data_IF_174486127948
#
_entry.id   IF_174486127948
#
_cell.length_a   1.000
_cell.length_b   1.000
_cell.length_c   1.000
_cell.angle_alpha   90.00
_cell.angle_beta   90.00
_cell.angle_gamma   90.00
#
_symmetry.space_group_name_H-M   'P 1'
#
loop_
_entity.id
_entity.type
_entity.pdbx_description
1 polymer ?
#
# COMPACT_ATOMS: atom_id res chain seq x y z
N UNK A 1 -15.39 1.40 -17.40
CA UNK A 1 -14.67 1.68 -16.53
C UNK A 1 -14.84 1.85 -15.33
N UNK A 2 -16.22 1.71 -15.19
CA UNK A 2 -16.21 1.23 -13.06
C UNK A 2 -15.61 0.32 -12.23
N UNK A 3 -15.54 -0.75 -13.04
CA UNK A 3 -15.03 -2.06 -12.91
C UNK A 3 -13.31 -1.97 -12.72
N UNK A 4 -13.24 -0.78 -13.70
CA UNK A 4 -11.13 -0.63 -13.38
C UNK A 4 -10.72 0.25 -12.31
N UNK A 5 -12.13 1.01 -12.09
CA UNK A 5 -11.80 2.46 -11.38
C UNK A 5 -11.98 1.39 -9.56
N UNK A 6 -12.90 0.62 -9.40
CA UNK A 6 -12.86 0.02 -8.25
C UNK A 6 -11.97 -0.99 -7.99
N UNK A 7 -11.68 -1.89 -9.04
CA UNK A 7 -10.27 -2.26 -8.49
C UNK A 7 -8.93 -2.08 -8.42
N UNK A 8 -8.77 -0.95 -9.08
CA UNK A 8 -7.36 0.02 -9.00
C UNK A 8 -7.72 0.80 -7.29
N UNK A 9 -8.60 1.05 -7.16
CA UNK A 9 -8.77 1.67 -5.34
C UNK A 9 -9.16 0.36 -4.75
N UNK A 10 -9.43 -0.98 -4.80
CA UNK A 10 -8.79 -1.96 -4.26
C UNK A 10 -7.37 -2.43 -3.93
N UNK A 11 -6.87 -1.92 -4.84
CA UNK A 11 -5.42 -2.09 -4.66
C UNK A 11 -4.47 -0.72 -3.81
N UNK A 12 -5.66 0.01 -2.82
CA UNK A 12 -4.77 1.11 -2.09
C UNK A 12 -4.63 2.37 -2.62
N UNK A 13 -4.48 2.26 -3.94
CA UNK A 13 -4.45 4.07 -4.49
C UNK A 13 -5.21 5.29 -4.26
N UNK A 14 -4.59 6.45 -4.52
CA UNK A 14 -5.17 7.44 -4.00
C UNK A 14 -6.37 7.49 -5.35
N UNK A 15 -7.45 8.44 -4.83
CA UNK A 15 -8.80 8.73 -5.55
C UNK A 15 -8.16 9.39 -6.55
N UNK A 16 -7.06 10.74 -6.86
CA UNK A 16 -6.75 11.14 -7.81
C UNK A 16 -6.48 10.31 -8.47
N UNK A 17 -5.82 9.36 -8.51
CA UNK A 17 -5.07 8.61 -9.87
C UNK A 17 -6.47 7.15 -9.87
N UNK A 18 -7.03 7.10 -9.32
CA UNK A 18 -8.37 6.56 -9.95
C UNK A 18 -9.27 6.89 -10.82
N UNK A 19 -9.28 8.31 -10.41
CA UNK A 19 -10.57 9.37 -11.23
C UNK A 19 -9.46 9.70 -12.73
N UNK A 20 -7.89 10.06 -12.55
CA UNK A 20 -7.57 10.10 -13.55
C UNK A 20 -7.43 8.67 -14.62
N UNK A 21 -7.73 7.47 -14.49
CA UNK A 21 -7.40 7.00 -14.93
C UNK A 21 -8.78 6.34 -15.43
N UNK A 22 -9.95 6.67 -14.59
CA UNK A 22 -11.19 6.09 -15.09
C UNK A 22 -11.45 7.14 -16.63
N UNK A 23 -11.36 8.59 -16.40
CA UNK A 23 -11.28 10.00 -17.61
C UNK A 23 -10.62 9.32 -18.59
N UNK A 24 -9.30 8.35 -18.34
CA UNK A 24 -8.51 8.36 -19.52
C UNK A 24 -9.28 7.38 -20.34
N UNK A 25 -9.71 5.96 -20.02
CA UNK A 25 -10.66 5.42 -20.38
C UNK A 25 -11.64 5.69 -20.83
N UNK A 26 -12.60 6.68 -20.40
CA UNK A 26 -13.86 7.86 -20.84
C UNK A 26 -13.67 8.16 -22.15
N UNK A 27 -12.56 8.99 -22.81
CA UNK A 27 -12.29 9.63 -23.68
C UNK A 27 -11.69 8.38 -24.39
N UNK A 28 -11.00 7.69 -24.62
CA UNK A 28 -10.14 6.65 -25.59
C UNK A 28 -11.70 5.72 -26.25
N UNK A 29 -12.89 5.36 -25.32
CA UNK A 29 -14.47 5.35 -26.03
C UNK A 29 -15.20 6.98 -26.12
N UNK A 30 -14.55 7.60 -26.11
CA UNK A 30 -15.98 8.64 -26.66
C UNK A 30 -16.38 9.22 -25.51
N UNK A 31 -16.56 8.98 -24.30
CA UNK A 31 -17.38 8.91 -23.14
C UNK A 31 -17.36 10.38 -22.52
N UNK A 32 -17.80 10.81 -21.46
CA UNK A 32 -17.45 11.93 -20.50
C UNK A 32 -17.97 11.27 -19.38
N UNK A 33 -16.71 11.22 -18.27
CA UNK A 33 -16.84 10.54 -17.16
C UNK A 33 -16.60 11.07 -15.97
N UNK A 34 -16.89 11.39 -15.07
CA UNK A 34 -17.06 12.17 -13.70
C UNK A 34 -17.44 11.12 -12.20
N UNK A 35 -16.64 11.37 -11.21
CA UNK A 35 -16.26 10.28 -10.53
C UNK A 35 -16.22 10.83 -9.25
N UNK A 36 -17.03 10.48 -8.00
CA UNK A 36 -16.95 10.86 -6.95
C UNK A 36 -16.29 9.25 -6.07
N UNK A 37 -14.77 9.65 -5.33
CA UNK A 37 -14.18 8.31 -4.85
C UNK A 37 -13.94 9.12 -3.45
N UNK A 38 -14.32 7.48 -2.76
CA UNK A 38 -14.13 7.97 -1.01
C UNK A 38 -13.23 6.85 -1.13
N UNK A 39 -12.89 6.46 0.58
CA UNK A 39 -12.19 5.37 0.43
C UNK A 39 -12.57 3.96 -0.11
N UNK A 40 -13.52 3.79 0.05
CA UNK A 40 -13.95 2.38 -0.19
C UNK A 40 -15.16 1.96 -1.33
N UNK A 41 -15.80 3.35 -2.08
CA UNK A 41 -16.74 3.96 -2.79
C UNK A 41 -16.40 4.48 -4.33
N UNK A 42 -17.00 4.09 -5.13
CA UNK A 42 -16.96 5.39 -6.30
C UNK A 42 -18.51 5.31 -6.77
N UNK A 43 -18.56 6.56 -6.89
CA UNK A 43 -20.00 6.74 -7.38
C UNK A 43 -19.30 7.46 -8.66
N UNK A 44 -20.13 7.26 -10.21
CA UNK A 44 -19.60 7.80 -11.60
C UNK A 44 -20.86 7.63 -11.99
N UNK A 45 -20.69 8.60 -12.96
CA UNK A 45 -21.62 8.81 -14.48
C UNK A 45 -20.29 8.98 -15.79
N UNK A 46 -21.30 8.32 -16.49
CA UNK A 46 -20.62 8.66 -17.94
C UNK A 46 -21.62 9.42 -18.81
N UNK A 47 -21.23 9.80 -19.86
CA UNK A 47 -22.14 10.64 -20.43
C UNK A 47 -21.53 10.43 -22.35
N UNK A 48 -22.43 9.72 -23.05
CA UNK A 48 -22.25 9.86 -24.67
C UNK A 48 -22.78 10.85 -25.43
N UNK A 49 -23.14 12.21 -25.00
CA UNK A 49 -23.76 12.93 -25.46
C UNK A 49 -25.21 12.73 -25.57
N UNK A 50 -26.05 11.75 -25.36
CA UNK A 50 -27.37 11.20 -25.79
C UNK A 50 -27.65 11.06 -24.35
N UNK A 51 -26.77 9.42 -23.93
CA UNK A 51 -27.61 9.12 -22.68
C UNK A 51 -26.69 9.31 -21.36
N UNK A 52 -26.86 8.91 -20.25
CA UNK A 52 -26.18 9.21 -18.95
C UNK A 52 -26.15 7.99 -18.61
N UNK A 53 -25.26 7.13 -17.72
CA UNK A 53 -25.02 5.82 -16.90
C UNK A 53 -24.23 6.53 -15.56
N UNK A 54 -25.44 6.22 -14.78
CA UNK A 54 -24.74 6.65 -13.18
C UNK A 54 -24.79 5.17 -13.15
N UNK A 55 -23.45 4.62 -11.89
CA UNK A 55 -23.70 3.72 -11.14
C UNK A 55 -22.68 3.97 -9.88
N UNK A 56 -23.16 3.32 -8.59
CA UNK A 56 -22.38 3.33 -7.21
C UNK A 56 -21.69 2.07 -6.77
N UNK A 57 -20.24 1.95 -6.72
CA UNK A 57 -19.61 0.47 -6.11
C UNK A 57 -19.15 1.06 -4.98
N UNK A 58 -19.42 -0.39 -4.59
CA UNK A 58 -18.65 -0.66 -3.29
C UNK A 58 -17.39 -1.49 -2.99
N UNK A 59 -16.66 -1.24 -2.05
CA UNK A 59 -15.36 -2.40 -2.06
C UNK A 59 -15.81 -2.72 -0.36
N UNK A 60 -15.51 -4.17 -0.37
CA UNK A 60 -15.97 -4.85 1.10
C UNK A 60 -14.41 -4.97 1.66
N UNK A 61 -13.46 -4.67 1.21
CA UNK A 61 -11.76 -4.45 1.95
C UNK A 61 -10.90 -3.76 0.89
N UNK A 62 -10.04 -3.31 1.11
CA UNK A 62 -8.67 -2.51 0.84
C UNK A 62 -7.45 -2.95 1.44
N UNK A 63 -7.00 -2.85 0.54
CA UNK A 63 -5.25 -3.69 1.18
C UNK A 63 -4.00 -2.72 -0.27
N UNK A 64 -3.07 -2.79 0.08
CA UNK A 64 -1.82 -2.66 -1.10
C UNK A 64 -1.73 -3.56 -1.67
N UNK A 65 -2.14 -3.62 -3.30
CA UNK A 65 -1.32 -4.73 -4.24
C UNK A 65 -0.76 -3.75 -5.33
N UNK A 66 0.45 -3.53 -5.29
CA UNK A 66 1.57 -2.89 -6.52
C UNK A 66 1.34 -3.54 -7.58
N UNK A 67 1.70 -5.04 -7.52
CA UNK A 67 1.82 -6.09 -8.60
C UNK A 67 0.38 -5.62 -9.12
N UNK A 68 -0.88 -5.93 -8.94
CA UNK A 68 -2.18 -5.67 -9.10
C UNK A 68 -2.35 -4.65 -9.79
N UNK A 69 -1.73 -3.49 -9.26
CA UNK A 69 -2.30 -2.24 -10.13
C UNK A 69 -1.18 -1.77 -10.88
N UNK A 70 0.13 -1.97 -10.79
CA UNK A 70 1.10 -1.97 -11.77
C UNK A 70 0.40 -2.67 -13.36
N UNK A 71 -0.50 -3.82 -13.36
CA UNK A 71 -0.94 -4.92 -14.39
C UNK A 71 -2.04 -3.82 -15.19
N UNK A 72 -3.00 -3.20 -14.34
CA UNK A 72 -4.26 -2.29 -14.22
C UNK A 72 -3.45 -1.25 -15.10
N UNK A 73 -2.33 -0.16 -14.87
CA UNK A 73 -1.95 0.81 -15.47
C UNK A 73 -1.10 0.48 -16.85
N UNK A 74 -1.03 -0.65 -16.70
CA UNK A 74 -0.19 -1.31 -18.08
C UNK A 74 -1.67 -1.58 -18.98
N UNK A 75 -2.88 -2.07 -18.35
CA UNK A 75 -4.03 -2.26 -19.01
C UNK A 75 -4.76 -1.06 -19.99
N UNK A 76 -4.60 0.10 -18.88
CA UNK A 76 -5.32 1.15 -19.00
C UNK A 76 -4.08 1.65 -20.04
N UNK A 77 -3.05 1.98 -20.46
CA UNK A 77 -2.37 2.94 -21.00
C UNK A 77 -2.06 2.09 -22.58
N UNK A 78 -2.40 0.48 -22.28
CA UNK A 78 -2.67 -0.23 -23.83
C UNK A 78 -4.14 -0.05 -24.59
N UNK A 79 -4.61 0.68 -23.53
CA UNK A 79 -6.41 0.44 -24.06
C UNK A 79 -6.67 1.30 -25.28
N UNK A 80 -6.07 2.18 -25.33
CA UNK A 80 -5.82 3.24 -26.91
C UNK A 80 -5.72 2.19 -28.25
N UNK A 81 -4.65 1.42 -27.81
CA UNK A 81 -4.06 0.51 -29.25
C UNK A 81 -4.74 -0.71 -28.96
N UNK A 82 -5.30 -1.47 -28.33
CA UNK A 82 -5.32 -2.89 -28.04
C UNK A 82 -7.03 -3.07 -27.31
N UNK A 83 -7.06 -2.03 -26.40
CA UNK A 83 -8.46 -2.29 -26.25
C UNK A 83 -10.56 -1.75 -26.70
N UNK A 84 -9.71 -0.91 -27.35
CA UNK A 84 -10.86 -0.12 -27.74
C UNK A 84 -11.35 -1.12 -28.94
N UNK A 85 -10.57 -2.37 -29.50
CA UNK A 85 -10.62 -3.56 -30.69
C UNK A 85 -11.22 -4.54 -30.01
N UNK A 86 -11.35 -4.87 -28.91
CA UNK A 86 -11.84 -6.08 -27.91
C UNK A 86 -13.35 -5.44 -27.11
N UNK A 87 -13.54 -7.09 -27.50
CA UNK A 87 -15.52 -7.03 -27.09
C UNK A 87 -15.11 -6.59 -25.72
N UNK A 88 -16.66 -6.60 -25.14
CA UNK A 88 -17.09 -6.48 -24.01
C UNK A 88 -16.33 -7.37 -22.86
N UNK A 89 -16.95 -9.02 -23.44
CA UNK A 89 -16.61 -10.11 -22.54
C UNK A 89 -15.04 -10.43 -22.85
N UNK A 90 -14.01 -10.43 -23.65
CA UNK A 90 -12.85 -10.08 -23.86
C UNK A 90 -12.41 -8.99 -22.67
N UNK A 91 -13.11 -8.24 -22.75
CA UNK A 91 -12.33 -7.00 -21.77
C UNK A 91 -12.43 -7.18 -20.43
N UNK A 92 -13.37 -8.15 -19.92
CA UNK A 92 -14.13 -8.39 -18.76
C UNK A 92 -13.01 -10.05 -18.53
N UNK A 93 -12.83 -10.18 -19.31
CA UNK A 93 -11.93 -11.71 -18.97
C UNK A 93 -10.36 -11.41 -18.79
N UNK A 94 -9.99 -10.55 -19.49
CA UNK A 94 -8.35 -9.69 -19.19
C UNK A 94 -8.75 -8.89 -17.47
N UNK A 95 -9.96 -8.40 -17.31
CA UNK A 95 -10.24 -7.94 -16.05
C UNK A 95 -9.75 -8.84 -14.96
N UNK A 96 -10.58 -10.23 -15.13
CA UNK A 96 -10.78 -10.79 -14.29
C UNK A 96 -9.62 -11.82 -14.22
N UNK A 97 -8.70 -11.94 -15.19
CA UNK A 97 -7.28 -12.20 -15.11
C UNK A 97 -6.67 -11.01 -14.11
N UNK A 98 -6.52 -10.15 -13.92
CA UNK A 98 -5.67 -9.19 -13.06
C UNK A 98 -6.42 -9.52 -11.99
N UNK A 99 -7.81 -9.04 -11.80
CA UNK A 99 -8.28 -9.65 -10.48
C UNK A 99 -8.25 -11.06 -9.46
N UNK A 100 -7.64 -11.82 -10.30
CA UNK A 100 -6.97 -13.57 -9.47
C UNK A 100 -5.56 -12.87 -9.26
N UNK A 101 -4.62 -11.97 -9.51
CA UNK A 101 -3.35 -11.40 -8.86
C UNK A 101 -3.52 -11.58 -7.73
N UNK A 102 -3.07 -12.31 -6.89
CA UNK A 102 -2.89 -12.03 -5.35
C UNK A 102 -1.69 -11.83 -4.58
N UNK A 103 -1.13 -11.06 -3.76
CA UNK A 103 0.08 -10.74 -3.15
C UNK A 103 1.47 -12.02 -3.41
N UNK A 104 2.30 -11.37 -3.85
CA UNK A 104 3.51 -12.46 -4.93
C UNK A 104 4.48 -12.86 -4.02
N UNK A 105 4.38 -11.71 -2.72
CA UNK A 105 5.30 -12.00 -1.82
C UNK A 105 5.73 -12.86 -0.66
N UNK A 106 6.35 -13.86 0.14
CA UNK A 106 6.57 -14.68 0.99
C UNK A 106 7.03 -13.83 2.09
N UNK A 107 6.50 -13.87 3.40
CA UNK A 107 6.40 -13.79 4.37
C UNK A 107 8.42 -13.32 5.23
N UNK A 108 9.04 -14.37 4.45
CA UNK A 108 10.49 -13.73 4.47
C UNK A 108 10.81 -13.11 3.74
N UNK A 109 10.45 -12.75 2.53
CA UNK A 109 10.84 -11.69 1.39
C UNK A 109 10.27 -10.54 2.02
N UNK A 110 9.84 -10.16 2.51
CA UNK A 110 8.36 -9.40 3.19
C UNK A 110 9.44 -8.49 4.56
N UNK A 111 9.18 -9.48 4.86
CA UNK A 111 10.58 -9.50 6.75
C UNK A 111 12.06 -8.96 6.27
N UNK A 112 12.54 -9.36 4.98
CA UNK A 112 13.93 -8.88 4.28
C UNK A 112 13.77 -7.65 4.07
N UNK A 113 12.61 -7.15 3.23
CA UNK A 113 12.49 -5.69 2.43
C UNK A 113 12.35 -4.80 3.58
N UNK A 114 11.57 -4.87 4.94
CA UNK A 114 11.67 -4.50 5.98
C UNK A 114 12.59 -3.95 6.62
N UNK A 115 13.90 -5.04 6.81
CA UNK A 115 14.92 -5.21 7.39
C UNK A 115 15.90 -3.86 6.82
N UNK A 116 15.85 -4.21 5.23
CA UNK A 116 16.47 -3.17 4.92
C UNK A 116 16.15 -1.64 4.94
N UNK A 117 14.89 -1.50 4.43
CA UNK A 117 14.23 -0.45 4.69
C UNK A 117 14.32 -0.04 6.45
N UNK A 118 14.16 -0.36 7.62
CA UNK A 118 14.65 -0.26 8.41
C UNK A 118 15.91 0.43 8.51
N UNK A 119 16.90 -0.38 8.44
CA UNK A 119 18.07 -0.34 8.33
C UNK A 119 18.82 1.08 7.50
N UNK A 120 18.39 1.21 6.76
CA UNK A 120 18.66 2.40 5.27
C UNK A 120 17.81 3.46 5.71
N UNK A 121 16.54 3.59 7.00
CA UNK A 121 16.33 4.76 7.69
C UNK A 121 17.28 5.19 8.72
N UNK A 122 17.42 3.93 9.56
CA UNK A 122 18.75 4.55 10.42
C UNK A 122 19.89 5.15 10.22
N UNK A 123 20.38 4.90 9.00
CA UNK A 123 21.49 5.59 8.57
C UNK A 123 21.01 7.21 8.38
N UNK A 124 20.02 7.15 7.67
CA UNK A 124 19.51 8.61 7.20
C UNK A 124 18.95 9.61 8.63
N UNK A 125 18.75 8.79 9.38
CA UNK A 125 18.21 9.72 10.65
C UNK A 125 19.65 9.30 11.48
N UNK A 126 20.85 9.48 11.37
CA UNK A 126 22.39 9.57 11.69
C UNK A 126 23.05 8.44 12.45
N UNK A 127 22.10 7.26 12.57
CA UNK A 127 22.56 5.91 13.11
C UNK A 127 23.83 5.56 12.55
N UNK A 128 24.82 5.10 13.46
CA UNK A 128 26.11 4.28 12.94
C UNK A 128 25.66 2.46 12.41
N UNK A 129 26.90 2.09 12.05
CA UNK A 129 27.19 0.68 11.28
C UNK A 129 25.97 -0.50 12.52
N UNK A 130 26.25 -0.05 13.47
CA UNK A 130 26.22 -1.17 14.47
C UNK A 130 24.62 -0.76 15.13
N UNK A 131 23.99 0.13 14.75
CA UNK A 131 22.53 0.74 14.63
C UNK A 131 21.47 0.51 13.87
N UNK A 132 22.49 0.44 12.56
CA UNK A 132 21.63 -0.31 11.18
C UNK A 132 22.08 -1.77 11.34
N UNK A 133 22.43 -2.75 11.59
CA UNK A 133 22.27 -3.63 12.06
C UNK A 133 21.20 -4.35 13.03
N UNK A 134 22.01 -3.67 14.08
CA UNK A 134 20.60 -3.90 14.69
C UNK A 134 19.08 -3.39 14.16
N UNK A 135 19.14 -2.25 14.01
CA UNK A 135 17.78 -2.20 13.19
C UNK A 135 17.12 -2.86 12.45
N UNK A 136 18.19 -3.38 11.20
CA UNK A 136 17.99 -4.10 10.49
C UNK A 136 17.15 -5.50 10.63
N UNK A 137 18.05 -6.22 11.60
CA UNK A 137 17.72 -7.50 12.52
C UNK A 137 16.69 -7.56 13.23
N UNK A 138 16.20 -6.23 14.04
CA UNK A 138 14.86 -6.06 14.66
C UNK A 138 13.76 -6.28 13.82
N UNK A 139 14.10 -5.02 12.82
CA UNK A 139 12.35 -4.80 12.23
C UNK A 139 12.40 -6.26 11.33
N UNK A 140 13.17 -6.95 10.59
CA UNK A 140 13.15 -8.13 9.59
C UNK A 140 12.65 -8.93 10.25
N UNK A 141 12.85 -9.34 11.89
CA UNK A 141 12.21 -10.17 12.38
C UNK A 141 10.83 -9.94 13.08
N UNK A 142 10.44 -8.12 12.96
CA UNK A 142 9.24 -8.29 13.80
C UNK A 142 8.48 -8.66 12.50
N UNK A 143 8.41 -7.93 11.44
CA UNK A 143 7.75 -8.17 10.37
C UNK A 143 7.52 -9.59 9.72
N UNK A 144 8.55 -10.08 10.16
CA UNK A 144 8.50 -11.72 9.52
C UNK A 144 7.13 -12.54 10.95
N UNK A 145 7.59 -12.35 11.95
CA UNK A 145 6.25 -12.52 13.34
C UNK A 145 4.93 -11.87 12.65
N UNK A 146 4.97 -10.44 12.57
CA UNK A 146 3.80 -10.04 12.12
C UNK A 146 3.13 -10.74 10.71
N UNK A 147 4.33 -10.57 9.73
CA UNK A 147 3.31 -11.93 8.69
C UNK A 147 3.14 -13.10 9.15
N UNK A 148 3.83 -13.82 9.79
CA UNK A 148 3.16 -15.43 10.24
C UNK A 148 2.22 -15.11 11.38
N UNK A 149 1.76 -14.32 11.88
CA UNK A 149 0.98 -13.86 13.29
C UNK A 149 -0.47 -13.89 12.46
N UNK A 150 -0.68 -13.12 11.55
CA UNK A 150 -1.58 -12.54 10.40
C UNK A 150 -1.91 -13.76 9.69
N UNK A 151 -0.84 -14.87 9.46
CA UNK A 151 -2.14 -15.91 8.22
C UNK A 151 -2.76 -16.47 9.45
N UNK A 152 -2.33 -16.53 10.44
CA UNK A 152 -2.97 -17.64 11.61
C UNK A 152 -4.11 -16.76 12.31
N UNK A 153 -4.61 -15.96 11.45
CA UNK A 153 -5.70 -15.24 11.65
C UNK A 153 -5.91 -15.12 13.83
N UNK A 154 -4.77 -14.62 13.72
CA UNK A 154 -4.40 -13.69 15.38
C UNK A 154 -5.71 -12.45 15.05
N UNK A 155 -5.62 -11.48 15.95
CA UNK A 155 -6.35 -10.16 15.85
C UNK A 155 -5.58 -9.30 15.90
N UNK A 156 -5.25 -8.17 15.12
CA UNK A 156 -4.08 -6.99 14.67
C UNK A 156 -3.39 -6.40 15.47
N UNK A 157 -4.28 -5.81 16.69
CA UNK A 157 -3.66 -5.83 17.77
C UNK A 157 -2.58 -6.85 18.38
N UNK A 158 -2.77 -8.09 18.71
CA UNK A 158 -1.64 -8.96 19.00
C UNK A 158 -0.64 -9.31 17.85
N UNK A 159 -1.16 -9.04 16.70
CA UNK A 159 0.13 -9.06 15.52
C UNK A 159 0.92 -7.86 15.44
N UNK A 160 0.59 -6.71 15.86
CA UNK A 160 1.69 -5.44 16.02
C UNK A 160 2.13 -5.78 17.45
N UNK A 161 1.38 -5.76 18.67
CA UNK A 161 2.16 -6.20 19.97
C UNK A 161 3.18 -7.30 19.59
N UNK A 162 2.76 -8.23 19.33
CA UNK A 162 4.09 -9.51 19.13
C UNK A 162 5.25 -9.00 17.77
N UNK A 163 4.98 -8.17 17.39
CA UNK A 163 5.90 -8.00 15.98
C UNK A 163 7.24 -6.57 16.80
N UNK A 164 6.31 -5.90 17.42
CA UNK A 164 6.82 -4.42 18.04
C UNK A 164 8.14 -5.08 19.61
N UNK A 165 6.78 -6.01 19.95
CA UNK A 165 7.95 -6.49 21.78
C UNK A 165 9.12 -7.55 20.94
N UNK A 166 8.63 -8.11 19.65
CA UNK A 166 10.10 -9.12 19.12
C UNK A 166 10.86 -8.15 18.26
N UNK A 167 10.75 -7.31 17.73
CA UNK A 167 12.31 -5.96 17.03
C UNK A 167 12.39 -5.47 18.22
N UNK A 168 11.84 -4.77 18.94
CA UNK A 168 12.86 -4.46 19.81
C UNK A 168 13.62 -5.09 21.30
N UNK A 169 12.92 -6.30 21.42
CA UNK A 169 13.77 -7.21 22.22
C UNK A 169 15.21 -7.36 21.28
N UNK A 170 14.66 -8.09 19.98
CA UNK A 170 16.18 -8.40 19.03
C UNK A 170 17.04 -7.27 18.99
N UNK A 171 16.41 -5.91 18.94
CA UNK A 171 17.55 -4.87 18.60
C UNK A 171 18.02 -4.68 19.77
N UNK A 172 17.54 -4.21 21.21
CA UNK A 172 18.18 -4.52 22.56
C UNK A 172 19.40 -5.37 22.56
N UNK A 173 19.33 -6.63 22.03
CA UNK A 173 20.09 -7.34 22.71
C UNK A 173 21.04 -7.82 21.56
N UNK A 174 20.64 -7.73 20.43
CA UNK A 174 22.25 -7.47 19.66
C UNK A 174 22.47 -6.51 20.00
N UNK A 175 22.48 -4.99 20.33
CA UNK A 175 23.20 -3.66 20.92
C UNK A 175 24.04 -4.10 22.12
N UNK A 176 23.36 -5.11 22.72
CA UNK A 176 24.36 -5.07 24.07
C UNK A 176 25.49 -6.12 24.13
N UNK A 177 24.82 -7.17 22.80
CA UNK A 177 26.12 -7.50 22.58
C UNK A 177 27.41 -7.27 22.00
N UNK A 178 26.67 -6.41 20.53
CA UNK A 178 27.98 -5.46 19.58
C UNK A 178 28.75 -4.34 20.76
N UNK A 179 27.93 -3.65 21.92
CA UNK A 179 28.54 -3.04 22.96
C UNK A 179 29.49 -3.92 23.83
N UNK A 180 29.43 -5.10 24.03
CA UNK A 180 30.36 -5.64 24.98
C UNK A 180 31.63 -5.78 24.34
N UNK A 181 31.37 -6.53 22.58
CA UNK A 181 32.17 -7.40 21.47
C UNK A 181 33.06 -5.85 20.95
N UNK A 182 32.33 -4.66 20.50
CA UNK A 182 33.06 -3.70 20.06
C UNK A 182 33.55 -2.38 20.60
N UNK A 183 32.81 -2.21 22.40
CA UNK A 183 32.97 -1.37 22.87
C UNK A 183 32.29 -0.22 22.66
N UNK A 184 31.23 -0.25 21.69
CA UNK A 184 30.75 1.07 21.23
C UNK A 184 29.50 1.35 23.08
N UNK A 185 30.09 2.74 22.99
CA UNK A 185 29.72 3.91 24.15
C UNK A 185 28.79 4.29 24.24
N UNK A 186 27.95 4.61 23.03
CA UNK A 186 26.24 5.46 22.72
C UNK A 186 25.34 4.76 21.68
N UNK A 187 24.40 4.72 22.42
CA UNK A 187 23.11 4.31 21.41
C UNK A 187 22.27 5.54 21.20
N UNK A 188 22.14 5.47 19.95
CA UNK A 188 21.44 6.26 19.07
C UNK A 188 20.10 6.06 18.97
N UNK A 189 19.28 6.36 19.81
CA UNK A 189 17.91 6.47 19.82
C UNK A 189 16.76 5.84 18.24
N UNK A 190 17.54 7.01 17.55
CA UNK A 190 17.15 6.80 16.32
C UNK A 190 17.40 5.08 15.34
N UNK A 191 18.50 4.22 16.19
CA UNK A 191 18.30 3.46 15.41
C UNK A 191 17.15 2.26 16.13
N UNK A 192 16.83 2.59 17.63
CA UNK A 192 15.51 1.61 18.62
C UNK A 192 14.33 2.26 17.57
N UNK A 193 14.17 3.40 17.44
CA UNK A 193 12.62 3.84 16.85
C UNK A 193 12.61 3.22 15.32
N UNK A 194 13.61 2.68 14.41
CA UNK A 194 13.82 2.69 13.52
C UNK A 194 13.58 0.69 12.95
N UNK A 195 13.84 0.36 13.64
CA UNK A 195 13.52 -1.29 14.49
C UNK A 195 11.75 -1.53 14.38
N UNK A 196 11.34 -0.60 14.38
CA UNK A 196 9.99 -0.65 14.71
C UNK A 196 9.07 0.06 13.63
N UNK A 197 9.82 0.82 12.38
CA UNK A 197 9.37 1.96 11.59
C UNK A 197 8.29 0.85 10.33
N UNK A 198 8.53 -0.38 10.27
CA UNK A 198 7.71 -1.29 9.68
C UNK A 198 6.27 -1.39 9.83
N UNK A 199 5.92 -0.85 11.07
CA UNK A 199 4.23 -0.68 11.25
C UNK A 199 3.25 0.22 10.96
N UNK A 200 4.40 1.42 10.62
CA UNK A 200 3.44 2.42 10.42
C UNK A 200 3.27 2.35 8.71
N UNK A 201 1.96 2.73 8.64
CA UNK A 201 1.45 2.47 7.04
C UNK A 201 1.53 3.44 6.13
N UNK A 202 2.75 3.86 6.11
CA UNK A 202 3.68 4.80 5.33
C UNK A 202 2.50 5.34 4.09
N UNK A 203 2.16 3.83 3.06
CA UNK A 203 1.14 4.16 1.84
C UNK A 203 -0.18 4.74 1.77
N UNK A 204 -0.91 4.28 3.24
CA UNK A 204 -1.83 5.12 3.44
C UNK A 204 -1.63 6.46 3.74
N UNK A 205 -0.93 6.95 4.37
CA UNK A 205 -0.29 8.53 4.62
C UNK A 205 -0.17 8.74 3.54
N UNK A 206 1.12 8.64 2.97
CA UNK A 206 1.28 9.74 1.49
C UNK A 206 0.34 9.12 0.41
N UNK A 207 -0.81 8.42 0.52
CA UNK A 207 -1.88 8.37 -0.89
C UNK A 207 -2.97 9.50 -0.24
N UNK A 208 -3.18 9.62 0.83
CA UNK A 208 -4.18 10.15 1.45
C UNK A 208 -3.14 11.87 1.52
N UNK A 209 -2.19 11.80 1.69
CA UNK A 209 -1.39 13.71 1.84
C UNK A 209 -1.63 14.22 0.04
N UNK A 210 -1.31 12.62 -0.95
CA UNK A 210 -1.53 13.52 -2.47
C UNK A 210 -2.91 13.58 -2.48
N UNK A 211 -3.88 12.67 -1.91
CA UNK A 211 -5.66 13.29 -2.52
C UNK A 211 -5.75 14.62 -2.04
N UNK A 212 -5.16 14.82 -0.87
CA UNK A 212 -5.42 16.09 -0.23
C UNK A 212 -4.55 17.24 -0.85
N UNK A 213 -3.47 17.15 -1.47
CA UNK A 213 -3.02 17.97 -2.07
C UNK A 213 -3.50 18.45 -3.33
N UNK A 214 -3.76 17.37 -4.00
CA UNK A 214 -4.71 17.54 -5.27
C UNK A 214 -6.38 17.71 -5.08
N UNK A 215 -6.82 17.99 -3.86
CA UNK A 215 -7.68 18.84 -3.36
C UNK A 215 -8.90 17.50 -3.52
N UNK A 216 -8.66 16.90 -3.13
CA UNK A 216 -9.67 15.10 -3.24
C UNK A 216 -9.74 14.86 -1.65
N UNK A 217 -10.47 16.05 -0.93
CA UNK A 217 -10.91 16.44 0.52
C UNK A 217 -11.40 15.01 0.88
N UNK A 218 -12.43 14.74 0.40
CA UNK A 218 -13.29 13.54 1.02
C UNK A 218 -12.23 12.09 1.11
N UNK A 219 -11.88 11.65 0.54
CA UNK A 219 -11.02 10.76 0.18
C UNK A 219 -9.66 10.85 1.04
N UNK A 220 -8.61 12.17 0.88
CA UNK A 220 -7.54 12.45 1.81
C UNK A 220 -8.24 11.83 3.43
N UNK A 221 -9.07 12.66 3.66
CA UNK A 221 -9.36 12.48 5.01
C UNK A 221 -9.73 10.99 5.03
N UNK A 222 -11.11 10.84 4.48
CA UNK A 222 -10.94 8.74 4.95
C UNK A 222 -10.02 7.93 5.14
N UNK A 223 -9.13 8.27 4.32
CA UNK A 223 -7.69 7.61 3.83
C UNK A 223 -6.95 8.29 4.93
N UNK A 224 -6.47 9.08 5.77
CA UNK A 224 -5.50 9.64 6.85
C UNK A 224 -6.55 9.26 8.12
N UNK A 225 -8.09 9.38 8.22
CA UNK A 225 -8.75 8.57 9.21
C UNK A 225 -8.37 7.57 9.48
N UNK A 226 -8.60 6.37 8.88
CA UNK A 226 -8.31 4.95 8.24
C UNK A 226 -6.97 4.85 8.68
N UNK A 227 -5.72 5.39 8.06
CA UNK A 227 -4.83 5.11 8.50
C UNK A 227 -4.19 5.48 9.80
N UNK A 228 -5.27 6.27 10.84
CA UNK A 228 -4.86 6.43 11.89
C UNK A 228 -5.75 5.35 12.62
N UNK A 229 -6.64 4.85 12.29
CA UNK A 229 -7.68 3.77 13.15
C UNK A 229 -7.00 2.13 12.84
N UNK A 230 -5.91 2.00 11.96
CA UNK A 230 -5.62 0.91 11.67
C UNK A 230 -4.20 0.76 12.62
N UNK A 231 -3.90 1.22 13.04
CA UNK A 231 -3.03 0.89 14.21
C UNK A 231 -3.61 0.92 15.97
#
# INVERSE_FOLDING_TARGET
IGRTGIMLLSCGTGAWRVRQSMNTLAEQLGLTCTADIGLMSIEYTCFDGEECYSQSLCLTNTGVNTSKLNRLEQFINKFSSEGVYMTGEELHSHLDQIEKIHGLYSPTALGFAAALACGAFTFLLGGGPVEMFCAFAGAGIGNFVRCKLGKHHFTLFLCIFASVTSACLVYAGLFEVMKLILGVSEQHEAGYICSMLFIIPGFPFITSGIDLAKLDMRSGLERLTYAIRSE
#
